data_IF_051024664624
#
_entry.id   IF_051024664624
#
_cell.length_a   1.000
_cell.length_b   1.000
_cell.length_c   1.000
_cell.angle_alpha   90.00
_cell.angle_beta   90.00
_cell.angle_gamma   90.00
#
_symmetry.space_group_name_H-M   'P 1'
#
loop_
_entity.id
_entity.type
_entity.pdbx_description
1 polymer ?
#
# COMPACT_ATOMS: atom_id res chain seq x y z
N UNK A 1 10.35 -12.61 3.05
CA UNK A 1 9.47 -12.17 1.82
C UNK A 1 8.66 -11.06 1.99
N UNK A 2 8.95 -10.14 1.03
CA UNK A 2 7.85 -8.95 0.38
C UNK A 2 6.48 -9.21 0.45
N UNK A 3 5.59 -8.78 0.95
CA UNK A 3 4.33 -8.88 0.57
C UNK A 3 3.62 -7.97 1.02
N UNK A 4 2.96 -7.65 -0.09
CA UNK A 4 1.44 -6.21 -0.28
C UNK A 4 0.35 -7.03 -0.60
N UNK A 5 -0.79 -6.85 -0.07
CA UNK A 5 -2.23 -7.28 -0.11
C UNK A 5 -2.87 -5.97 -0.64
N UNK A 6 -3.98 -6.05 -1.50
CA UNK A 6 -5.16 -5.09 -2.00
C UNK A 6 -5.91 -5.74 -2.18
N UNK A 7 -7.02 -5.08 -1.09
CA UNK A 7 -8.37 -5.52 -1.14
C UNK A 7 -9.26 -4.44 -0.97
N UNK A 8 -10.60 -4.20 -1.24
CA UNK A 8 -11.19 -3.72 -0.70
C UNK A 8 -11.80 -3.09 0.37
N UNK A 9 -11.75 -1.78 0.78
CA UNK A 9 -12.11 -0.97 2.24
C UNK A 9 -12.84 -1.62 3.02
N UNK A 10 -13.85 -2.34 2.85
CA UNK A 10 -14.94 -2.91 3.86
C UNK A 10 -14.47 -4.39 3.87
N UNK A 11 -14.02 -4.98 3.06
CA UNK A 11 -12.92 -6.56 3.34
C UNK A 11 -12.86 -6.87 4.92
N UNK A 12 -12.71 -7.82 5.51
CA UNK A 12 -12.03 -8.28 6.94
C UNK A 12 -10.79 -8.22 6.69
N UNK A 13 -10.24 -8.45 5.44
CA UNK A 13 -8.85 -8.50 5.33
C UNK A 13 -7.71 -8.05 4.90
N UNK A 14 -8.88 -6.69 5.21
CA UNK A 14 -7.76 -5.13 4.91
C UNK A 14 -7.27 -4.80 6.54
N UNK A 15 -8.10 -5.55 8.10
CA UNK A 15 -7.76 -5.41 8.97
C UNK A 15 -6.99 -6.55 9.46
N UNK A 16 -6.16 -7.05 8.78
CA UNK A 16 -5.51 -8.46 9.24
C UNK A 16 -3.95 -8.22 8.68
N UNK A 17 -2.78 -8.76 9.89
CA UNK A 17 -1.50 -8.18 9.82
C UNK A 17 -1.39 -9.93 8.60
N UNK A 18 -0.57 -8.85 7.63
CA UNK A 18 0.41 -10.13 6.87
C UNK A 18 1.19 -10.98 6.64
N UNK A 19 1.72 -11.18 8.20
CA UNK A 19 2.66 -11.90 8.38
C UNK A 19 2.28 -13.42 9.46
N UNK A 20 1.17 -12.71 10.02
CA UNK A 20 0.64 -13.76 11.30
C UNK A 20 -0.79 -13.86 11.51
N UNK A 21 -1.89 -13.26 10.10
CA UNK A 21 -2.90 -13.39 10.07
C UNK A 21 -3.70 -12.53 11.31
N UNK A 22 -3.20 -12.28 12.47
CA UNK A 22 -4.13 -11.37 13.65
C UNK A 22 -4.74 -10.29 13.07
N UNK A 23 -5.49 -9.70 14.11
CA UNK A 23 -6.39 -8.58 13.50
C UNK A 23 -4.84 -7.15 13.85
N UNK A 24 -5.45 -6.36 13.03
CA UNK A 24 -4.98 -4.89 13.22
C UNK A 24 -5.66 -4.13 14.10
N UNK A 25 -5.53 -3.01 15.07
CA UNK A 25 -6.28 -2.34 15.34
C UNK A 25 -5.51 -0.85 14.68
N UNK A 26 -6.68 -0.02 14.83
CA UNK A 26 -6.12 1.59 14.23
C UNK A 26 -6.03 1.40 13.13
N UNK A 27 -6.74 1.13 11.98
CA UNK A 27 -6.27 0.68 10.74
C UNK A 27 -6.86 2.23 10.19
N UNK A 28 -6.07 3.21 9.72
CA UNK A 28 -6.10 4.25 9.47
C UNK A 28 -5.07 4.62 7.99
N UNK A 29 -5.70 5.66 7.30
CA UNK A 29 -5.16 5.88 5.71
C UNK A 29 -3.57 6.79 6.06
N UNK A 30 -2.93 6.18 5.42
CA UNK A 30 -1.47 6.70 5.22
C UNK A 30 -0.66 6.53 6.73
N UNK A 31 -1.30 5.57 7.55
CA UNK A 31 -0.73 5.54 8.89
C UNK A 31 0.08 4.04 9.26
N UNK A 32 1.31 4.22 9.72
CA UNK A 32 1.88 2.91 9.96
C UNK A 32 1.54 1.79 11.33
N UNK A 33 0.45 0.90 11.23
CA UNK A 33 0.15 0.38 12.67
C UNK A 33 1.45 -1.03 12.98
N UNK A 34 1.57 -0.94 14.19
CA UNK A 34 2.08 -2.31 14.69
C UNK A 34 1.23 -3.63 14.49
N UNK A 35 1.24 -4.66 14.34
CA UNK A 35 0.95 -6.50 15.00
C UNK A 35 1.06 -6.16 16.39
N UNK A 36 0.17 -6.32 17.09
CA UNK A 36 0.37 -6.68 18.95
C UNK A 36 0.55 -7.70 18.59
N UNK A 37 0.32 -8.89 18.08
CA UNK A 37 0.69 -10.28 18.25
C UNK A 37 2.57 -10.51 17.80
N UNK A 38 2.11 -10.34 16.64
CA UNK A 38 3.77 -10.29 16.15
C UNK A 38 5.21 -9.14 16.12
N UNK A 39 4.32 -8.61 16.41
CA UNK A 39 5.78 -7.32 15.73
C UNK A 39 6.02 -6.38 14.83
N UNK A 40 5.15 -7.04 13.58
CA UNK A 40 5.42 -6.41 12.17
C UNK A 40 4.82 -5.31 12.10
N UNK A 41 5.45 -4.19 11.58
CA UNK A 41 4.48 -2.93 10.97
C UNK A 41 4.12 -2.47 9.97
N UNK A 42 3.33 -2.61 9.50
CA UNK A 42 2.51 -2.71 8.27
C UNK A 42 2.21 -0.89 7.85
N UNK A 43 2.28 -0.66 6.74
CA UNK A 43 2.21 0.85 6.04
C UNK A 43 0.28 0.38 5.60
N UNK A 44 -0.57 1.47 5.66
CA UNK A 44 -2.12 1.37 5.05
C UNK A 44 -2.01 2.54 4.23
N UNK A 45 -2.13 2.03 2.92
CA UNK A 45 -2.73 3.33 1.83
C UNK A 45 -4.17 3.18 1.83
N UNK A 46 -4.81 3.85 1.58
CA UNK A 46 -6.64 4.13 0.97
C UNK A 46 -6.19 4.60 -0.29
N UNK A 47 -6.68 3.69 -1.09
CA UNK A 47 -6.77 4.35 -2.89
C UNK A 47 -7.94 4.94 -3.17
N UNK A 48 -8.38 5.51 -4.15
CA UNK A 48 -9.17 6.99 -4.63
C UNK A 48 -9.99 5.70 -4.99
N UNK A 49 -9.94 4.36 -5.86
CA UNK A 49 -10.85 3.35 -5.81
C UNK A 49 -11.81 2.68 -4.51
N UNK A 50 -11.51 3.03 -3.70
CA UNK A 50 -12.09 2.21 -2.42
C UNK A 50 -11.11 0.66 -1.85
N UNK A 51 -9.97 0.99 -2.52
CA UNK A 51 -9.18 0.10 -1.74
C UNK A 51 -8.07 0.18 -0.67
N UNK A 52 -7.47 -0.86 0.15
CA UNK A 52 -7.14 -0.62 0.79
C UNK A 52 -5.31 -1.66 0.63
N UNK A 53 -4.83 -1.14 0.63
CA UNK A 53 -3.30 -1.41 0.30
C UNK A 53 -2.45 -1.57 1.33
N UNK A 54 -2.15 -3.04 1.72
CA UNK A 54 -1.35 -3.55 2.77
C UNK A 54 0.34 -4.25 2.52
N UNK A 55 0.86 -3.23 3.55
CA UNK A 55 2.37 -3.29 2.76
C UNK A 55 3.08 -3.50 4.35
N UNK A 56 3.98 -4.47 4.57
CA UNK A 56 5.37 -4.57 5.06
C UNK A 56 5.99 -3.43 5.32
N UNK A 57 6.13 -2.52 6.27
CA UNK A 57 7.08 -1.40 6.18
C UNK A 57 8.09 -1.69 5.85
N UNK A 58 8.74 -2.95 6.46
CA UNK A 58 10.33 -2.86 6.07
C UNK A 58 10.50 -2.83 4.27
N UNK A 59 9.42 -3.49 3.88
CA UNK A 59 9.68 -4.30 2.48
C UNK A 59 8.90 -2.93 1.34
N UNK A 60 8.49 -1.72 1.93
CA UNK A 60 8.16 -0.69 1.39
C UNK A 60 8.92 -0.29 0.13
N UNK A 61 10.29 0.36 0.24
CA UNK A 61 10.78 0.49 -0.63
C UNK A 61 11.11 -0.46 -2.22
N UNK A 62 10.37 -1.49 -1.96
CA UNK A 62 10.52 -2.42 -3.14
C UNK A 62 9.09 -2.30 -3.60
N UNK A 63 8.10 -1.86 -3.20
CA UNK A 63 6.89 -1.17 -4.25
C UNK A 63 6.45 0.12 -4.41
N UNK A 64 7.42 1.16 -3.83
CA UNK A 64 7.56 2.55 -4.30
C UNK A 64 7.97 2.68 -5.52
N UNK A 65 8.61 1.98 -6.70
CA UNK A 65 9.06 1.97 -7.62
C UNK A 65 8.07 1.88 -8.65
N UNK A 66 6.50 1.24 -8.21
CA UNK A 66 5.65 0.48 -9.14
C UNK A 66 4.92 1.94 -9.17
N UNK A 67 4.70 2.97 -8.70
CA UNK A 67 4.48 4.18 -8.74
C UNK A 67 4.52 5.41 -9.63
N UNK A 68 5.84 5.17 -9.79
CA UNK A 68 6.50 6.14 -10.32
C UNK A 68 6.46 5.80 -12.05
N UNK A 69 6.55 5.00 -12.58
CA UNK A 69 6.34 4.19 -14.10
C UNK A 69 4.78 4.29 -14.46
N UNK A 70 3.74 4.51 -13.34
CA UNK A 70 3.05 4.48 -14.01
C UNK A 70 1.64 6.12 -13.76
N UNK A 71 3.10 7.06 -13.69
CA UNK A 71 3.13 8.52 -13.83
C UNK A 71 3.90 9.28 -14.82
N UNK A 72 4.68 8.57 -15.07
CA UNK A 72 5.60 8.76 -16.66
C UNK A 72 4.67 8.46 -17.83
N UNK A 73 3.58 8.65 -17.68
CA UNK A 73 2.60 9.06 -19.20
C UNK A 73 1.71 9.49 -19.69
N UNK A 74 2.09 11.12 -19.14
CA UNK A 74 1.73 12.35 -19.21
C UNK A 74 2.54 13.46 -18.97
N UNK A 75 3.15 13.25 -20.13
CA UNK A 75 3.88 14.42 -20.76
C UNK A 75 3.90 14.49 -21.95
N UNK A 76 2.95 15.38 -22.73
CA UNK A 76 2.86 15.37 -24.41
C UNK A 76 3.92 15.99 -24.56
N UNK A 77 4.56 15.67 -25.13
CA UNK A 77 6.43 16.02 -26.11
C UNK A 77 5.40 17.05 -26.94
N UNK A 78 5.18 18.63 -26.64
CA UNK A 78 4.99 19.73 -27.93
C UNK A 78 6.54 19.56 -28.65
N UNK A 79 6.53 19.07 -29.87
CA UNK A 79 7.10 18.85 -31.08
C UNK A 79 6.75 20.33 -31.44
N UNK A 80 7.49 21.55 -31.23
CA UNK A 80 8.08 22.45 -31.92
C UNK A 80 8.14 22.34 -33.42
N UNK A 81 7.34 22.08 -34.80
CA UNK A 81 7.92 21.86 -36.11
C UNK A 81 8.38 23.50 -36.28
N UNK A 82 9.17 23.67 -37.01
CA UNK A 82 10.38 24.52 -37.52
C UNK A 82 9.34 25.97 -38.18
#
# INVERSE_FOLDING_TARGET
MAIKRIVPKFERKAKICLKCGAKLKRVRNNEAVKCEKCGTVHLIKFTEHGNVVLTDKKYQHLFDYQEDEANEGDSEEEIAED
#
